data_IF_830056096208
#
_entry.id   IF_830056096208
#
_cell.length_a   1.000
_cell.length_b   1.000
_cell.length_c   1.000
_cell.angle_alpha   90.00
_cell.angle_beta   90.00
_cell.angle_gamma   90.00
#
_symmetry.space_group_name_H-M   'P 1'
#
loop_
_entity.id
_entity.type
_entity.pdbx_description
1 polymer ?
#
# COMPACT_ATOMS: atom_id res chain seq x y z
N UNK A 1 13.14 22.41 -17.27
CA UNK A 1 11.40 22.83 -18.27
C UNK A 1 11.56 24.24 -18.74
N UNK A 2 11.56 24.71 -20.06
CA UNK A 2 11.70 25.94 -20.72
C UNK A 2 10.33 26.04 -21.60
N UNK A 3 9.80 27.46 -21.59
CA UNK A 3 8.66 27.16 -22.26
C UNK A 3 9.11 28.95 -23.30
N UNK A 4 7.87 29.57 -23.62
CA UNK A 4 7.88 30.79 -24.25
C UNK A 4 8.88 31.50 -24.46
N UNK A 5 9.96 32.05 -24.71
CA UNK A 5 11.11 33.06 -24.99
C UNK A 5 12.16 32.51 -23.81
N UNK A 6 12.17 31.20 -23.78
CA UNK A 6 13.20 30.26 -23.07
C UNK A 6 13.08 30.48 -21.58
N UNK A 7 12.03 30.79 -21.26
CA UNK A 7 11.34 30.71 -19.60
C UNK A 7 11.77 29.94 -19.01
N UNK A 8 12.49 29.27 -18.03
CA UNK A 8 12.24 28.35 -17.23
C UNK A 8 10.83 28.57 -16.33
N UNK A 9 10.01 27.72 -16.63
CA UNK A 9 8.43 27.49 -15.70
C UNK A 9 8.63 26.32 -14.84
N UNK A 10 9.52 25.26 -14.99
CA UNK A 10 9.26 24.17 -14.14
C UNK A 10 11.29 23.81 -13.94
N UNK A 11 11.28 22.97 -12.90
CA UNK A 11 12.39 22.31 -12.44
C UNK A 11 12.18 21.19 -11.50
N UNK A 12 12.79 20.09 -12.15
CA UNK A 12 12.71 19.08 -11.06
C UNK A 12 13.86 17.99 -11.01
N UNK A 13 14.39 18.47 -9.89
CA UNK A 13 15.75 17.92 -8.88
C UNK A 13 14.99 16.66 -8.52
N UNK A 14 15.91 16.00 -8.64
CA UNK A 14 16.32 14.47 -8.38
C UNK A 14 17.32 13.65 -7.78
N UNK A 15 17.11 13.38 -6.46
CA UNK A 15 18.31 12.67 -5.65
C UNK A 15 18.28 10.90 -5.67
N UNK A 16 18.80 10.37 -6.40
CA UNK A 16 18.59 9.03 -6.80
C UNK A 16 18.89 8.23 -5.50
N UNK A 17 20.04 8.70 -4.74
CA UNK A 17 21.40 7.97 -3.33
C UNK A 17 19.76 8.29 -2.87
N UNK A 18 19.26 9.10 -1.83
CA UNK A 18 18.33 9.30 -1.01
C UNK A 18 17.00 8.49 -1.43
N UNK A 19 16.91 8.89 -2.89
CA UNK A 19 15.57 8.30 -3.58
C UNK A 19 14.53 10.02 -2.80
N UNK A 20 15.22 11.11 -2.82
CA UNK A 20 14.26 12.31 -2.71
C UNK A 20 13.94 12.86 -3.76
N UNK A 21 12.75 13.92 -4.45
CA UNK A 21 12.62 14.56 -5.36
C UNK A 21 12.07 15.88 -4.66
N UNK A 22 12.29 16.98 -5.45
CA UNK A 22 11.48 18.57 -5.41
C UNK A 22 11.65 19.35 -7.13
N UNK A 23 9.96 19.66 -7.01
CA UNK A 23 9.47 20.09 -8.14
C UNK A 23 9.33 21.39 -7.81
N UNK A 24 9.80 22.75 -8.37
CA UNK A 24 10.10 24.04 -8.63
C UNK A 24 9.05 24.49 -9.53
N UNK A 25 8.02 25.20 -9.70
CA UNK A 25 6.97 25.77 -10.13
C UNK A 25 6.78 27.02 -10.14
N UNK A 26 7.52 28.00 -11.56
CA UNK A 26 7.38 29.97 -11.53
C UNK A 26 5.95 30.26 -11.88
N UNK A 27 5.46 31.30 -11.37
CA UNK A 27 4.69 31.80 -11.31
C UNK A 27 4.13 32.68 -12.58
N UNK A 28 4.00 31.62 -13.90
CA UNK A 28 4.50 32.32 -15.29
C UNK A 28 3.39 31.41 -16.07
N UNK A 29 3.27 31.97 -17.13
CA UNK A 29 2.75 31.16 -18.56
C UNK A 29 3.37 29.94 -19.41
N UNK A 30 3.58 29.12 -19.44
CA UNK A 30 4.04 28.61 -19.93
C UNK A 30 4.46 28.70 -21.58
N UNK A 31 3.51 28.90 -22.17
CA UNK A 31 3.04 29.29 -23.71
C UNK A 31 2.41 29.54 -23.99
N UNK A 32 2.05 30.81 -24.67
CA UNK A 32 0.98 31.78 -24.82
C UNK A 32 0.18 31.19 -26.24
N UNK A 33 0.42 30.04 -26.99
CA UNK A 33 0.02 29.39 -28.38
C UNK A 33 -0.36 27.90 -28.63
N UNK A 34 -0.38 27.56 -26.46
CA UNK A 34 -1.12 26.47 -26.92
C UNK A 34 -1.90 26.33 -25.63
N UNK A 35 -3.05 26.00 -25.77
CA UNK A 35 -4.52 26.06 -24.81
C UNK A 35 -4.39 24.70 -24.22
N UNK A 36 -3.79 23.79 -24.30
CA UNK A 36 -3.50 21.91 -24.14
C UNK A 36 -2.28 21.79 -23.45
N UNK A 37 -2.30 20.71 -23.29
CA UNK A 37 -1.19 20.25 -22.20
C UNK A 37 0.55 20.85 -22.95
N UNK A 38 0.76 21.31 -22.85
CA UNK A 38 2.29 21.55 -23.10
C UNK A 38 3.59 21.00 -22.68
N UNK A 39 3.88 20.39 -21.13
CA UNK A 39 4.31 19.53 -20.92
C UNK A 39 3.93 18.59 -19.48
N UNK A 40 4.38 17.74 -19.30
CA UNK A 40 3.19 17.16 -17.85
C UNK A 40 4.97 16.06 -17.09
N UNK A 41 4.62 15.65 -15.76
CA UNK A 41 5.63 15.38 -15.15
C UNK A 41 4.65 14.42 -14.59
N UNK A 42 4.71 13.01 -14.21
CA UNK A 42 3.75 11.70 -14.14
C UNK A 42 4.93 11.20 -13.43
N UNK A 43 4.48 10.61 -12.07
CA UNK A 43 4.93 9.55 -10.92
C UNK A 43 3.89 8.57 -10.89
N UNK A 44 4.44 7.58 -11.31
CA UNK A 44 3.23 5.62 -11.07
C UNK A 44 4.09 4.88 -9.94
N UNK A 45 3.71 4.07 -9.00
CA UNK A 45 4.05 3.03 -8.40
C UNK A 45 4.56 2.26 -9.02
N UNK A 46 4.99 1.08 -8.75
CA UNK A 46 5.42 -0.17 -8.88
C UNK A 46 4.60 -1.00 -9.73
N UNK A 47 2.79 -1.01 -9.78
CA UNK A 47 1.66 -1.03 -10.32
C UNK A 47 1.46 -0.57 -11.27
N UNK A 48 1.84 0.61 -11.84
CA UNK A 48 1.57 1.92 -12.71
C UNK A 48 0.50 3.04 -11.93
N UNK A 49 -0.07 2.79 -10.79
CA UNK A 49 -1.10 3.99 -9.97
C UNK A 49 -0.43 4.74 -10.10
N UNK A 50 -1.11 6.17 -10.59
CA UNK A 50 -0.36 7.23 -10.37
C UNK A 50 -0.50 7.80 -8.90
N UNK A 51 0.61 8.19 -8.99
CA UNK A 51 0.76 8.60 -7.20
C UNK A 51 1.29 10.44 -7.26
N UNK A 52 1.49 10.73 -8.45
CA UNK A 52 1.90 12.17 -8.33
C UNK A 52 1.54 12.56 -9.86
N UNK A 53 1.06 13.22 -10.36
CA UNK A 53 0.84 14.34 -11.82
C UNK A 53 0.29 15.83 -11.59
N UNK A 54 1.26 15.98 -12.80
CA UNK A 54 1.35 17.61 -12.76
C UNK A 54 1.61 17.70 -14.37
N UNK A 55 -0.24 18.12 -14.62
CA UNK A 55 0.12 19.10 -16.22
C UNK A 55 0.12 20.70 -15.79
N UNK A 56 0.98 20.96 -17.15
CA UNK A 56 1.52 22.21 -17.63
C UNK A 56 0.71 23.05 -19.00
N UNK A 57 -0.70 23.22 -18.63
CA UNK A 57 -1.54 23.83 -19.75
C UNK A 57 -0.97 24.96 -20.13
N UNK A 58 -0.18 25.19 -21.50
CA UNK A 58 0.54 26.05 -22.03
C UNK A 58 -0.04 27.47 -21.51
N UNK A 59 -1.28 27.97 -22.42
CA UNK A 59 -1.71 29.26 -22.25
C UNK A 59 -2.52 30.09 -20.74
N UNK A 60 -2.08 28.88 -19.84
CA UNK A 60 -2.41 29.12 -18.57
C UNK A 60 -1.28 29.41 -17.64
N UNK A 61 -1.09 29.98 -16.84
CA UNK A 61 -0.92 30.73 -15.51
C UNK A 61 -0.38 29.44 -15.07
N UNK A 62 0.51 29.24 -13.96
CA UNK A 62 0.50 27.93 -13.22
C UNK A 62 1.18 29.01 -12.29
N UNK A 63 0.51 28.18 -10.85
CA UNK A 63 1.00 28.90 -9.68
C UNK A 63 2.05 28.36 -9.26
N UNK A 64 3.03 29.43 -8.58
CA UNK A 64 4.49 29.28 -7.82
C UNK A 64 3.66 28.18 -6.64
N UNK A 65 4.79 27.11 -7.13
CA UNK A 65 4.98 26.06 -6.55
C UNK A 65 6.38 25.10 -5.68
N UNK A 66 6.69 24.69 -4.69
CA UNK A 66 7.96 23.82 -4.44
C UNK A 66 7.04 22.78 -3.81
N UNK A 67 7.15 21.70 -4.05
CA UNK A 67 6.68 20.77 -3.42
C UNK A 67 7.72 19.17 -3.80
N UNK A 68 8.24 18.08 -2.64
CA UNK A 68 8.83 17.27 -2.46
C UNK A 68 7.78 16.53 -3.49
N UNK A 69 7.82 15.62 -4.25
CA UNK A 69 7.50 14.39 -5.25
C UNK A 69 7.50 13.14 -4.99
N UNK A 70 6.85 12.29 -4.37
CA UNK A 70 7.51 10.78 -3.82
C UNK A 70 8.10 10.07 -5.19
N UNK A 71 9.32 9.54 -4.28
CA UNK A 71 9.77 8.68 -5.83
C UNK A 71 10.85 7.61 -4.75
N UNK A 72 10.40 6.52 -5.29
CA UNK A 72 10.72 5.11 -4.63
C UNK A 72 11.19 4.19 -5.61
N UNK A 73 12.63 3.05 -5.68
CA UNK A 73 12.73 2.46 -6.24
C UNK A 73 11.62 1.46 -7.02
N UNK A 74 11.95 1.23 -7.98
CA UNK A 74 10.24 0.56 -9.10
C UNK A 74 9.44 1.56 -9.39
N UNK A 75 9.19 2.89 -8.98
CA UNK A 75 8.58 3.50 -9.07
C UNK A 75 8.90 4.00 -11.05
N UNK A 76 7.70 4.64 -11.71
CA UNK A 76 8.33 5.15 -12.83
C UNK A 76 8.07 6.52 -12.84
N UNK A 77 8.97 7.29 -13.51
CA UNK A 77 8.61 8.88 -13.55
C UNK A 77 8.67 8.84 -15.17
N UNK A 78 7.45 9.80 -15.68
CA UNK A 78 7.10 10.08 -16.66
C UNK A 78 7.20 11.45 -17.46
N UNK A 79 8.18 12.31 -17.99
CA UNK A 79 7.87 13.75 -18.48
C UNK A 79 7.76 13.83 -19.95
N UNK A 80 6.74 14.67 -20.11
CA UNK A 80 6.37 14.94 -21.51
C UNK A 80 6.44 16.41 -21.75
N UNK A 81 7.23 17.07 -23.27
CA UNK A 81 7.08 18.19 -23.57
C UNK A 81 7.02 18.28 -24.94
N UNK A 82 5.73 19.31 -25.22
CA UNK A 82 5.82 19.46 -26.57
C UNK A 82 7.03 20.30 -27.45
N UNK A 83 7.83 20.71 -26.85
CA UNK A 83 8.99 21.07 -27.58
C UNK A 83 10.28 20.96 -26.82
N UNK A 84 10.07 19.47 -26.49
CA UNK A 84 10.93 18.80 -26.10
C UNK A 84 12.41 19.05 -26.16
N UNK A 85 13.01 19.43 -28.31
CA UNK A 85 14.49 19.17 -28.22
C UNK A 85 15.31 20.28 -28.36
N UNK A 86 14.76 21.24 -27.98
CA UNK A 86 14.94 22.40 -27.36
C UNK A 86 14.65 22.87 -25.84
N UNK A 87 13.07 22.88 -25.33
CA UNK A 87 13.43 23.66 -24.19
C UNK A 87 13.08 22.35 -22.91
N UNK A 88 13.35 21.17 -23.19
CA UNK A 88 13.30 19.78 -22.44
C UNK A 88 14.62 19.77 -22.12
N UNK A 89 15.80 19.69 -20.72
CA UNK A 89 16.89 19.18 -20.36
C UNK A 89 16.64 18.24 -19.24
N UNK A 90 17.28 17.38 -19.34
CA UNK A 90 17.50 16.16 -18.17
C UNK A 90 19.13 16.46 -18.28
N UNK A 91 19.52 16.17 -17.00
CA UNK A 91 20.99 16.48 -16.85
C UNK A 91 21.09 15.81 -15.39
N UNK A 92 22.23 14.99 -15.72
CA UNK A 92 23.04 14.02 -14.99
C UNK A 92 24.04 15.05 -14.06
N UNK A 93 23.53 16.05 -12.94
CA UNK A 93 24.17 17.43 -12.71
C UNK A 93 25.64 16.79 -12.26
N UNK A 94 25.85 15.41 -11.92
CA UNK A 94 27.25 15.43 -11.17
C UNK A 94 28.31 14.58 -12.13
N UNK A 95 28.02 14.13 -13.16
CA UNK A 95 28.86 14.47 -14.35
C UNK A 95 28.96 15.38 -15.31
N UNK A 96 27.60 16.38 -15.32
CA UNK A 96 27.41 17.41 -16.30
C UNK A 96 27.33 16.52 -17.54
N UNK A 97 26.34 15.83 -17.50
CA UNK A 97 26.03 15.12 -18.93
C UNK A 97 24.35 15.06 -19.19
N UNK A 98 23.64 15.70 -20.54
CA UNK A 98 22.92 15.51 -20.74
C UNK A 98 22.36 13.79 -20.99
N UNK A 99 21.19 13.49 -20.75
CA UNK A 99 20.48 12.34 -21.05
C UNK A 99 20.15 12.91 -22.64
N UNK A 100 19.59 11.52 -23.60
CA UNK A 100 18.51 11.50 -24.41
C UNK A 100 17.40 11.55 -23.89
N UNK A 101 16.94 12.54 -25.15
CA UNK A 101 15.42 13.32 -24.76
C UNK A 101 14.37 12.94 -26.12
N UNK A 102 13.10 12.22 -25.99
CA UNK A 102 12.01 12.96 -27.27
C UNK A 102 10.48 13.63 -26.44
N UNK A 103 10.25 13.61 -26.89
CA UNK A 103 8.49 14.36 -26.52
C UNK A 103 8.04 13.97 -25.29
N UNK A 104 8.23 12.31 -25.07
CA UNK A 104 7.95 11.52 -24.15
C UNK A 104 9.21 10.99 -23.52
N UNK A 105 9.39 11.13 -22.50
CA UNK A 105 10.74 10.29 -21.44
C UNK A 105 10.50 9.81 -20.68
N UNK A 106 10.13 8.19 -20.76
CA UNK A 106 9.93 7.36 -19.20
C UNK A 106 11.01 6.67 -18.48
N UNK A 107 11.24 6.41 -17.39
CA UNK A 107 12.05 6.23 -16.41
C UNK A 107 11.35 5.64 -15.81
N UNK A 108 12.12 3.80 -15.36
CA UNK A 108 12.32 3.38 -14.06
C UNK A 108 13.25 3.78 -13.31
N UNK A 109 12.32 4.19 -11.90
CA UNK A 109 13.49 3.91 -10.77
C UNK A 109 14.07 3.47 -9.96
N UNK A 110 15.47 3.27 -9.92
CA UNK A 110 16.56 2.48 -9.07
C UNK A 110 17.24 3.50 -8.59
N UNK A 111 17.75 3.67 -7.24
CA UNK A 111 18.94 3.71 -6.71
C UNK A 111 20.09 3.66 -7.58
N UNK A 112 20.56 5.26 -7.54
CA UNK A 112 21.46 5.87 -7.98
C UNK A 112 21.21 5.99 -9.79
N UNK A 113 19.87 5.49 -10.53
CA UNK A 113 20.11 5.39 -12.06
C UNK A 113 18.36 5.89 -12.04
N UNK A 114 18.57 6.45 -13.02
CA UNK A 114 17.12 6.39 -14.19
C UNK A 114 17.41 5.50 -15.28
N UNK A 115 16.78 4.28 -15.02
CA UNK A 115 16.53 3.46 -16.61
C UNK A 115 15.13 3.73 -17.39
N UNK A 116 15.56 3.92 -18.89
CA UNK A 116 15.00 4.75 -20.04
C UNK A 116 14.63 3.12 -20.06
N UNK A 117 12.84 3.27 -20.14
CA UNK A 117 11.89 2.18 -20.42
C UNK A 117 10.80 2.70 -21.14
N UNK A 118 10.28 1.99 -22.40
CA UNK A 118 8.75 2.13 -22.75
C UNK A 118 7.60 2.47 -21.99
N UNK A 119 6.60 3.22 -22.47
CA UNK A 119 5.25 3.42 -21.12
C UNK A 119 4.86 2.11 -21.35
N UNK A 120 4.65 1.64 -22.52
CA UNK A 120 4.07 0.16 -22.57
C UNK A 120 4.74 -1.06 -21.73
N UNK A 121 5.39 -0.62 -20.96
CA UNK A 121 6.25 -1.48 -19.90
C UNK A 121 5.97 -1.32 -18.52
N UNK A 122 5.55 -0.22 -18.63
CA UNK A 122 4.37 0.19 -16.93
C UNK A 122 3.34 -0.58 -16.75
N UNK A 123 3.31 -1.58 -15.52
CA UNK A 123 1.62 -2.53 -15.44
C UNK A 123 0.94 -1.55 -15.46
N UNK A 124 -0.20 -2.13 -16.04
CA UNK A 124 -1.72 -1.47 -16.31
C UNK A 124 -2.64 -1.83 -14.84
N UNK A 125 -2.81 -0.85 -14.46
CA UNK A 125 -3.36 -1.24 -12.77
C UNK A 125 -4.31 -1.53 -12.90
N UNK A 126 -5.03 -1.65 -14.03
CA UNK A 126 -6.91 -1.94 -14.02
C UNK A 126 -6.55 -3.62 -14.28
N UNK A 127 -5.31 -4.16 -15.14
CA UNK A 127 -5.31 -5.83 -14.61
C UNK A 127 -4.81 -6.04 -13.48
N UNK A 128 -4.56 -5.51 -12.71
CA UNK A 128 -4.07 -5.94 -11.41
C UNK A 128 -5.38 -5.98 -10.10
N UNK A 129 -5.41 -7.91 -9.76
CA UNK A 129 -6.84 -8.11 -9.00
C UNK A 129 -6.34 -7.17 -7.70
N UNK A 130 -4.95 -7.10 -7.44
CA UNK A 130 -5.07 -6.23 -6.10
C UNK A 130 -5.06 -5.11 -6.26
N UNK A 131 -5.52 -4.16 -7.30
CA UNK A 131 -5.37 -2.74 -7.50
C UNK A 131 -6.76 -2.24 -7.97
N UNK A 132 -7.41 -1.75 -6.60
CA UNK A 132 -8.78 -1.31 -6.55
C UNK A 132 -9.48 -0.32 -5.14
N UNK A 133 -10.83 -0.25 -5.01
CA UNK A 133 -11.16 0.06 -3.61
C UNK A 133 -12.37 -0.89 -2.94
N UNK A 134 -12.57 -1.78 -3.71
CA UNK A 134 -13.78 -3.05 -3.94
C UNK A 134 -13.45 -4.17 -4.04
N UNK A 135 -13.43 -5.23 -2.91
CA UNK A 135 -12.95 -6.65 -2.84
C UNK A 135 -13.95 -7.63 -1.81
N UNK A 136 -14.50 -8.59 -2.52
CA UNK A 136 -15.36 -9.20 -2.26
C UNK A 136 -14.46 -10.93 -2.02
N UNK A 137 -14.89 -11.39 -0.30
CA UNK A 137 -14.83 -12.89 -0.35
C UNK A 137 -15.79 -13.22 0.07
N UNK A 138 -16.28 -14.36 -0.63
CA UNK A 138 -17.00 -15.32 -0.58
C UNK A 138 -16.60 -16.49 0.05
N UNK A 139 -17.00 -16.79 1.14
CA UNK A 139 -16.76 -18.41 1.96
C UNK A 139 -18.46 -19.35 1.67
N UNK A 140 -18.15 -20.65 0.96
CA UNK A 140 -18.79 -21.53 0.14
C UNK A 140 -18.26 -22.64 1.54
N UNK A 141 -19.19 -23.46 1.55
CA UNK A 141 -19.22 -24.50 2.37
C UNK A 141 -20.26 -25.93 1.79
N UNK A 142 -20.44 -26.79 1.88
CA UNK A 142 -20.69 -28.39 1.08
C UNK A 142 -22.04 -27.72 0.46
N UNK A 143 -22.06 -28.13 -0.31
CA UNK A 143 -22.88 -27.91 -2.10
C UNK A 143 -22.80 -26.37 -2.32
N UNK A 144 -21.49 -25.92 -2.06
CA UNK A 144 -21.41 -24.65 -2.94
C UNK A 144 -22.15 -23.12 -1.83
N UNK A 145 -22.78 -23.88 -0.87
CA UNK A 145 -23.95 -22.97 0.22
C UNK A 145 -22.97 -21.87 0.69
N UNK A 146 -22.91 -20.25 0.24
CA UNK A 146 -22.52 -19.04 0.72
C UNK A 146 -22.73 -19.00 2.65
N UNK A 147 -21.99 -19.67 3.10
CA UNK A 147 -21.94 -19.07 4.73
C UNK A 147 -21.72 -17.82 5.18
N UNK A 148 -20.56 -17.36 4.15
CA UNK A 148 -20.31 -16.19 4.88
C UNK A 148 -19.84 -15.43 3.53
N UNK A 149 -19.56 -14.15 3.87
CA UNK A 149 -19.24 -12.87 3.23
C UNK A 149 -18.54 -11.61 3.63
N UNK A 150 -17.49 -11.01 3.09
CA UNK A 150 -16.70 -10.07 3.76
C UNK A 150 -16.66 -9.57 2.50
N UNK A 151 -17.14 -8.24 2.40
CA UNK A 151 -17.29 -6.73 1.81
C UNK A 151 -16.50 -5.64 2.22
N UNK A 152 -15.08 -5.84 1.05
CA UNK A 152 -13.99 -5.04 1.67
C UNK A 152 -14.12 -3.70 1.04
N UNK A 153 -14.68 -2.13 0.87
CA UNK A 153 -14.43 -0.98 0.96
C UNK A 153 -13.57 -0.39 1.29
N UNK A 154 -12.85 0.02 0.63
CA UNK A 154 -11.75 0.84 1.14
C UNK A 154 -11.60 2.78 1.04
N UNK A 155 -12.88 2.86 0.03
CA UNK A 155 -13.47 4.17 0.24
C UNK A 155 -14.22 4.54 1.61
N UNK A 156 -14.80 3.48 1.75
CA UNK A 156 -15.77 3.94 2.60
C UNK A 156 -14.98 3.43 4.48
N UNK A 157 -14.10 2.52 4.34
CA UNK A 157 -12.86 2.25 5.05
C UNK A 157 -13.45 1.21 5.81
N UNK A 158 -14.68 0.16 5.19
CA UNK A 158 -15.10 -0.91 6.18
C UNK A 158 -15.33 -2.07 5.51
N UNK A 159 -15.04 -3.02 6.30
CA UNK A 159 -15.73 -4.08 6.11
C UNK A 159 -16.23 -5.23 6.67
N UNK A 160 -17.78 -5.03 5.41
CA UNK A 160 -18.24 -5.52 6.25
C UNK A 160 -18.59 -6.89 6.18
N UNK A 161 -19.33 -7.90 7.01
CA UNK A 161 -19.15 -9.39 7.19
C UNK A 161 -20.56 -9.68 7.54
N UNK A 162 -21.08 -10.49 6.55
CA UNK A 162 -22.37 -11.31 6.57
C UNK A 162 -22.57 -12.63 6.44
N UNK A 163 -22.36 -13.14 7.56
CA UNK A 163 -22.64 -14.62 8.13
C UNK A 163 -24.16 -15.09 8.07
N UNK A 164 -24.61 -16.36 7.56
CA UNK A 164 -25.53 -16.77 6.74
C UNK A 164 -25.40 -18.12 8.52
N UNK A 165 -26.99 -17.91 8.96
CA UNK A 165 -27.34 -19.06 9.82
C UNK A 165 -26.92 -20.87 8.98
N UNK A 166 -26.45 -21.61 9.67
CA UNK A 166 -25.84 -22.25 9.50
C UNK A 166 -24.72 -23.04 9.49
N UNK A 167 -24.16 -24.53 9.60
CA UNK A 167 -23.26 -25.14 9.20
C UNK A 167 -22.45 -25.07 8.21
N UNK A 168 -21.39 -24.68 8.09
CA UNK A 168 -20.60 -24.42 6.73
C UNK A 168 -20.55 -25.92 6.13
N UNK A 169 -20.12 -27.02 6.60
CA UNK A 169 -19.69 -28.32 6.58
C UNK A 169 -19.73 -29.41 6.83
N UNK A 170 -20.69 -30.47 7.19
CA UNK A 170 -20.74 -31.46 7.91
C UNK A 170 -19.81 -32.38 8.11
N UNK A 171 -19.07 -32.76 7.70
CA UNK A 171 -17.60 -33.53 7.39
C UNK A 171 -16.67 -33.00 8.03
N UNK A 172 -16.54 -31.73 8.29
CA UNK A 172 -15.52 -31.04 9.43
C UNK A 172 -15.84 -30.84 11.08
N UNK A 173 -15.02 -31.15 12.11
CA UNK A 173 -15.46 -31.03 13.47
C UNK A 173 -14.70 -30.12 13.69
N UNK A 174 -13.76 -29.43 13.13
CA UNK A 174 -12.98 -28.42 13.31
C UNK A 174 -13.17 -27.00 12.49
N UNK A 175 -11.73 -26.33 12.40
CA UNK A 175 -11.72 -25.35 11.61
C UNK A 175 -12.19 -25.31 10.27
N UNK A 176 -13.04 -25.05 9.42
CA UNK A 176 -13.50 -24.69 8.16
C UNK A 176 -12.69 -23.60 7.63
N UNK A 177 -13.30 -22.95 8.16
CA UNK A 177 -12.60 -21.57 7.50
C UNK A 177 -12.50 -19.91 8.85
N UNK A 178 -11.73 -19.18 8.54
CA UNK A 178 -11.54 -18.13 9.25
C UNK A 178 -11.44 -16.96 8.89
N UNK A 179 -12.06 -15.59 9.43
CA UNK A 179 -11.90 -14.37 9.40
C UNK A 179 -10.87 -13.92 10.49
N UNK A 180 -9.81 -13.10 10.32
CA UNK A 180 -8.84 -12.62 11.03
C UNK A 180 -8.57 -11.14 11.05
N UNK A 181 -9.03 -10.04 11.11
CA UNK A 181 -8.75 -8.83 10.92
C UNK A 181 -7.90 -8.48 12.39
N UNK A 182 -6.23 -7.48 12.20
CA UNK A 182 -5.30 -7.23 12.42
C UNK A 182 -4.93 -5.73 12.40
N UNK A 183 -4.97 -4.81 13.32
CA UNK A 183 -4.06 -3.14 13.21
C UNK A 183 -3.06 -3.68 12.68
N UNK A 184 -2.41 -2.26 12.50
CA UNK A 184 -1.01 -1.97 11.95
C UNK A 184 0.06 -2.26 12.98
N UNK A 185 -0.77 -2.48 14.48
CA UNK A 185 0.22 -2.91 15.32
C UNK A 185 0.28 -4.63 15.40
N UNK A 186 -0.54 -5.04 14.72
CA UNK A 186 -0.57 -6.40 14.98
C UNK A 186 -1.80 -6.86 15.82
N UNK A 187 -2.34 -6.32 16.25
CA UNK A 187 -3.87 -6.39 17.39
C UNK A 187 -4.53 -6.60 16.74
N UNK A 188 -5.60 -8.06 17.01
CA UNK A 188 -6.99 -8.39 16.80
C UNK A 188 -7.95 -7.22 16.82
N UNK A 189 -8.34 -7.02 15.57
CA UNK A 189 -9.56 -6.56 15.99
C UNK A 189 -10.94 -6.80 15.63
N UNK A 190 -10.65 -7.88 15.03
CA UNK A 190 -11.70 -9.22 14.75
C UNK A 190 -11.26 -10.32 14.06
N UNK A 191 -11.89 -11.23 14.60
CA UNK A 191 -11.78 -12.81 14.40
C UNK A 191 -13.26 -13.51 14.42
N UNK A 192 -13.43 -14.52 13.93
CA UNK A 192 -14.08 -15.50 13.87
C UNK A 192 -13.48 -16.47 12.93
N UNK A 193 -13.91 -17.45 13.48
CA UNK A 193 -13.58 -19.04 13.56
C UNK A 193 -14.99 -20.10 12.94
N UNK A 194 -14.99 -20.30 12.05
CA UNK A 194 -15.84 -21.15 11.03
C UNK A 194 -15.81 -22.78 11.73
N UNK A 195 -16.31 -23.22 12.63
CA UNK A 195 -16.25 -24.63 12.85
C UNK A 195 -17.17 -25.29 11.96
N UNK A 196 -16.54 -26.50 11.21
CA UNK A 196 -17.40 -26.97 9.70
C UNK A 196 -18.69 -27.45 10.52
N UNK A 197 -19.06 -28.49 11.34
CA UNK A 197 -20.04 -29.09 11.68
C UNK A 197 -21.10 -28.82 12.48
N UNK A 198 -20.52 -26.94 13.15
CA UNK A 198 -21.00 -26.13 14.36
C UNK A 198 -22.22 -24.81 13.07
N UNK A 199 -23.27 -25.40 13.44
CA UNK A 199 -24.07 -23.95 13.62
C UNK A 199 -23.98 -22.51 14.08
N UNK A 200 -23.54 -21.84 12.65
CA UNK A 200 -23.50 -20.71 12.77
C UNK A 200 -24.41 -19.92 12.99
N UNK A 201 -24.53 -18.42 13.98
CA UNK A 201 -25.29 -17.73 13.55
C UNK A 201 -26.08 -16.72 12.78
N UNK A 202 -27.05 -16.23 12.48
CA UNK A 202 -26.91 -14.76 11.01
C UNK A 202 -25.98 -13.61 11.84
N UNK A 203 -25.34 -13.23 11.30
CA UNK A 203 -24.65 -11.80 11.41
C UNK A 203 -23.95 -10.98 10.60
N UNK A 204 -24.72 -9.46 10.73
CA UNK A 204 -24.27 -8.64 9.98
C UNK A 204 -23.34 -7.71 10.99
N UNK A 205 -22.04 -7.43 10.49
CA UNK A 205 -21.07 -6.76 11.32
C UNK A 205 -20.46 -5.93 10.62
N UNK A 206 -20.18 -4.54 10.39
CA UNK A 206 -19.35 -3.52 10.14
C UNK A 206 -18.58 -3.63 11.12
N UNK A 207 -16.68 -3.62 10.39
CA UNK A 207 -15.65 -3.23 11.67
C UNK A 207 -14.88 -1.75 10.26
N UNK A 208 -14.32 -1.53 11.23
CA UNK A 208 -13.94 -0.10 10.82
C UNK A 208 -12.35 -0.42 10.26
N UNK A 209 -11.75 -0.27 9.59
CA UNK A 209 -10.89 -0.58 8.70
C UNK A 209 -9.95 0.38 7.95
N UNK A 210 -8.19 0.22 8.63
CA UNK A 210 -7.76 1.60 7.60
C UNK A 210 -6.34 0.63 7.05
N UNK A 211 -5.79 1.88 5.90
CA UNK A 211 -4.81 1.43 5.21
C UNK A 211 -3.44 0.83 6.25
N UNK A 212 -2.70 0.04 6.04
CA UNK A 212 -2.00 -0.72 7.38
C UNK A 212 -2.35 -1.89 7.75
N UNK A 213 -3.66 -1.91 7.63
CA UNK A 213 -4.21 -3.22 8.36
C UNK A 213 -4.09 -4.71 7.58
N UNK A 214 -4.00 -5.39 8.64
CA UNK A 214 -4.13 -7.03 7.97
C UNK A 214 -5.19 -7.83 7.81
N UNK A 215 -5.52 -8.73 6.53
CA UNK A 215 -6.60 -9.66 6.67
C UNK A 215 -5.72 -11.05 6.38
N UNK A 216 -6.35 -12.07 7.34
CA UNK A 216 -5.75 -13.02 6.98
C UNK A 216 -6.94 -14.24 7.19
N UNK A 217 -6.83 -14.76 6.31
CA UNK A 217 -8.24 -15.79 5.63
C UNK A 217 -7.87 -17.21 5.33
N UNK A 218 -8.25 -17.94 6.25
CA UNK A 218 -8.28 -19.48 6.09
C UNK A 218 -9.30 -20.33 5.75
N UNK A 219 -9.01 -21.14 4.95
CA UNK A 219 -10.28 -22.29 4.41
C UNK A 219 -9.36 -23.46 3.75
N UNK A 220 -10.33 -24.92 4.25
CA UNK A 220 -9.57 -25.83 4.01
C UNK A 220 -10.37 -26.58 2.55
N UNK A 221 -10.82 -25.64 2.00
CA UNK A 221 -11.15 -25.96 0.78
C UNK A 221 -10.78 -24.77 -0.14
N UNK A 222 -9.77 -24.27 -0.30
CA UNK A 222 -9.70 -22.68 -1.10
C UNK A 222 -10.11 -22.84 -2.37
N UNK A 223 -9.61 -23.72 -3.13
CA UNK A 223 -9.89 -24.18 -4.99
C UNK A 223 -10.84 -23.86 -5.28
N UNK A 224 -12.11 -24.97 -4.64
CA UNK A 224 -13.15 -24.69 -4.85
C UNK A 224 -14.23 -23.91 -4.53
N UNK A 225 -13.98 -23.12 -2.92
CA UNK A 225 -14.87 -22.55 -2.31
C UNK A 225 -14.66 -21.43 -1.54
N UNK A 226 -13.56 -20.93 -1.43
CA UNK A 226 -12.92 -19.51 -1.17
C UNK A 226 -13.31 -18.81 -3.06
N UNK A 227 -13.53 -17.67 -2.52
CA UNK A 227 -13.47 -16.96 -3.85
C UNK A 227 -12.94 -15.24 -3.27
N UNK A 228 -11.86 -14.86 -3.68
CA UNK A 228 -11.50 -13.64 -3.29
C UNK A 228 -11.75 -12.72 -4.43
N UNK A 229 -12.03 -11.44 -4.83
CA UNK A 229 -12.72 -11.03 -6.08
C UNK A 229 -12.26 -9.43 -5.81
N UNK A 230 -11.60 -8.94 -7.01
CA UNK A 230 -11.76 -7.50 -6.85
C UNK A 230 -12.80 -6.73 -8.13
N UNK A 231 -14.09 -6.09 -7.28
CA UNK A 231 -15.15 -6.37 -7.72
C UNK A 231 -15.09 -4.98 -9.02
N UNK A 232 -13.83 -4.08 -9.08
CA UNK A 232 -13.83 -3.41 -10.15
C UNK A 232 -13.37 -3.60 -11.29
N UNK A 233 -12.89 -4.58 -11.15
CA UNK A 233 -12.27 -5.62 -12.18
C UNK A 233 -12.62 -6.82 -12.57
N UNK A 234 -13.19 -7.13 -11.80
CA UNK A 234 -13.51 -8.91 -12.00
C UNK A 234 -12.80 -9.73 -12.04
N UNK A 235 -11.37 -9.72 -11.39
CA UNK A 235 -10.12 -10.44 -11.28
C UNK A 235 -10.14 -10.86 -10.02
N UNK A 236 -9.94 -12.50 -9.75
CA UNK A 236 -9.52 -13.14 -8.93
C UNK A 236 -7.84 -13.10 -8.35
N UNK A 237 -8.12 -12.93 -7.07
CA UNK A 237 -6.23 -12.67 -6.31
C UNK A 237 -6.56 -13.92 -5.47
N UNK A 238 -5.14 -14.43 -6.08
CA UNK A 238 -4.87 -15.15 -5.14
C UNK A 238 -5.20 -15.55 -4.00
N UNK A 239 -5.65 -17.65 -3.84
CA UNK A 239 -6.30 -17.43 -2.61
C UNK A 239 -5.51 -18.94 -2.23
N UNK A 240 -5.63 -19.92 -0.96
CA UNK A 240 -4.56 -20.89 -0.73
C UNK A 240 -5.54 -20.94 0.97
N UNK A 241 -4.69 -22.09 1.61
CA UNK A 241 -5.50 -22.77 2.77
C UNK A 241 -5.23 -21.79 4.17
N UNK A 242 -4.21 -20.86 3.51
CA UNK A 242 -3.79 -19.68 4.52
C UNK A 242 -3.35 -18.41 3.43
N UNK A 243 -4.08 -17.37 3.70
CA UNK A 243 -3.62 -15.84 3.00
C UNK A 243 -3.69 -15.10 3.52
N UNK A 244 -2.93 -13.73 3.43
CA UNK A 244 -2.86 -12.18 4.28
C UNK A 244 -2.40 -11.82 3.25
N UNK A 245 -3.57 -10.55 3.44
CA UNK A 245 -3.53 -9.34 2.72
C UNK A 245 -3.26 -7.97 3.53
N UNK A 246 -1.90 -7.47 3.13
CA UNK A 246 -2.36 -5.56 3.72
C UNK A 246 -3.27 -4.97 2.76
N UNK A 247 -3.79 -4.11 3.66
CA UNK A 247 -4.81 -3.50 3.33
C UNK A 247 -3.84 -1.72 3.00
N UNK A 248 -3.61 -1.07 1.58
CA UNK A 248 -3.34 -0.28 1.27
C UNK A 248 -4.50 1.04 1.06
N UNK A 249 -3.72 2.52 0.89
CA UNK A 249 -5.09 3.18 0.34
C UNK A 249 -5.30 2.79 -0.99
N UNK A 250 -4.78 2.23 -1.97
CA UNK A 250 -5.52 1.67 -3.23
C UNK A 250 -5.29 0.59 -3.31
N UNK A 251 -5.99 -0.47 -2.74
CA UNK A 251 -6.27 -2.18 -2.87
C UNK A 251 -5.51 -2.58 -1.91
N UNK A 252 -5.34 -4.23 -1.78
CA UNK A 252 -4.43 -5.03 -1.31
C UNK A 252 -2.96 -5.77 -1.73
N UNK A 253 -2.19 -5.90 -0.32
CA UNK A 253 -1.12 -6.50 -1.06
C UNK A 253 -0.66 -7.61 -0.35
N UNK A 254 -0.64 -8.98 -0.93
CA UNK A 254 -0.15 -10.16 -0.23
C UNK A 254 0.89 -9.69 0.70
N UNK A 255 0.60 -10.58 2.07
CA UNK A 255 1.63 -10.08 3.18
C UNK A 255 1.47 -11.70 3.96
N UNK A 256 3.07 -11.67 4.16
CA UNK A 256 3.19 -12.91 5.33
C UNK A 256 2.81 -12.55 6.56
N UNK A 257 2.61 -13.73 7.55
CA UNK A 257 2.61 -13.38 8.96
C UNK A 257 3.66 -12.53 9.73
N UNK A 258 4.79 -13.15 8.96
CA UNK A 258 6.28 -12.60 9.58
C UNK A 258 5.91 -10.71 9.56
N UNK A 259 5.56 -10.32 8.19
CA UNK A 259 5.00 -8.74 8.28
C UNK A 259 4.60 -8.35 9.17
N UNK A 260 3.74 -8.93 9.92
CA UNK A 260 2.60 -7.93 10.88
C UNK A 260 3.48 -7.71 12.21
N UNK A 261 4.02 -8.69 12.55
CA UNK A 261 5.36 -8.37 13.62
C UNK A 261 6.38 -7.65 13.78
N UNK A 262 6.41 -7.29 12.14
CA UNK A 262 7.62 -6.48 12.01
C UNK A 262 7.92 -4.47 11.61
N UNK A 263 6.35 -4.57 11.21
CA UNK A 263 6.39 -2.76 11.21
C UNK A 263 7.30 -1.91 12.21
N UNK A 264 7.99 -0.73 11.52
CA UNK A 264 8.71 -0.06 12.10
C UNK A 264 8.10 0.51 13.13
N UNK A 265 6.74 0.64 13.22
CA UNK A 265 5.47 1.44 14.41
C UNK A 265 5.47 0.29 15.44
N UNK A 266 5.59 -0.82 15.29
CA UNK A 266 6.25 -1.76 16.10
C UNK A 266 7.17 -2.07 17.07
N UNK A 267 8.63 -1.34 16.55
CA UNK A 267 9.63 -1.68 17.33
C UNK A 267 9.52 -0.51 18.39
N UNK A 268 10.00 -1.46 19.38
CA UNK A 268 10.15 -0.68 21.08
C UNK A 268 10.99 0.56 20.15
N UNK A 269 10.38 1.87 20.95
CA UNK A 269 11.26 3.20 21.25
C UNK A 269 11.22 3.60 22.34
N UNK A 270 11.93 4.36 22.55
CA UNK A 270 12.44 4.55 24.22
C UNK A 270 11.39 5.61 24.69
N UNK A 271 11.26 6.79 23.53
CA UNK A 271 9.98 7.77 23.33
C UNK A 271 8.90 7.57 23.41
N UNK A 272 8.19 6.32 23.23
CA UNK A 272 6.99 5.99 22.99
C UNK A 272 6.78 5.75 24.17
N UNK A 273 5.10 5.90 25.12
CA UNK A 273 4.72 5.03 26.21
C UNK A 273 3.95 3.69 25.77
N UNK A 274 3.98 2.70 26.56
CA UNK A 274 3.38 1.75 25.93
C UNK A 274 2.37 1.11 27.34
N UNK A 275 1.38 0.80 27.24
CA UNK A 275 0.31 0.78 28.42
C UNK A 275 0.20 -1.24 28.73
N UNK A 276 -0.15 -1.28 29.62
CA UNK A 276 -0.61 -2.87 29.69
C UNK A 276 -1.28 -3.69 28.38
N UNK A 277 -0.62 -4.60 28.00
CA UNK A 277 -1.12 -5.35 26.74
C UNK A 277 -0.65 -5.05 25.41
N UNK A 278 0.22 -3.79 24.90
CA UNK A 278 1.27 -3.27 24.23
C UNK A 278 2.30 -4.53 23.51
N UNK A 279 2.12 -4.14 22.58
CA UNK A 279 3.36 -5.43 22.07
C UNK A 279 4.72 -4.51 21.60
N UNK A 280 5.64 -5.17 21.25
CA UNK A 280 7.04 -4.14 20.97
C UNK A 280 7.55 -5.38 20.00
N UNK A 281 8.01 -5.54 18.95
CA UNK A 281 9.44 -5.84 18.42
C UNK A 281 10.94 -5.17 19.12
N UNK A 282 11.68 -5.83 19.57
CA UNK A 282 12.97 -5.91 20.32
C UNK A 282 13.93 -6.63 19.81
N UNK A 283 14.93 -6.05 19.17
CA UNK A 283 16.06 -7.51 18.68
C UNK A 283 15.99 -8.58 18.33
N UNK A 284 14.47 -8.51 17.06
CA UNK A 284 13.64 -9.82 17.02
C UNK A 284 12.86 -10.69 17.45
N UNK A 285 12.78 -10.39 18.86
CA UNK A 285 11.87 -10.83 19.72
C UNK A 285 10.63 -9.84 19.72
N UNK A 286 9.57 -10.67 20.11
CA UNK A 286 8.49 -9.58 20.47
C UNK A 286 8.28 -10.27 21.94
N UNK A 287 7.80 -8.49 22.47
CA UNK A 287 7.68 -8.74 24.11
C UNK A 287 5.97 -7.60 23.77
N UNK A 288 5.28 -8.25 25.49
CA UNK A 288 4.44 -7.96 25.67
C UNK A 288 4.56 -6.71 26.89
N UNK A 289 3.92 -5.45 26.87
CA UNK A 289 4.66 -5.10 28.09
C UNK A 289 2.95 -5.07 29.36
N UNK A 290 3.28 -5.59 30.26
CA UNK A 290 3.05 -6.20 31.92
C UNK A 290 2.34 -4.70 32.39
N UNK A 291 2.42 -3.18 32.15
CA UNK A 291 2.09 -2.48 33.15
C UNK A 291 2.47 -1.44 31.97
N UNK A 292 1.93 0.28 32.09
CA UNK A 292 2.53 1.25 31.46
C UNK A 292 3.66 0.92 31.74
N UNK A 293 4.85 1.72 31.10
CA UNK A 293 5.96 1.71 30.93
C UNK A 293 6.35 3.04 29.39
N UNK A 294 7.79 3.88 29.75
CA UNK A 294 8.35 4.60 28.77
C UNK A 294 10.18 4.42 28.80
N UNK A 295 10.70 4.37 27.84
CA UNK A 295 12.26 4.42 28.36
C UNK A 295 12.59 3.37 28.28
N UNK A 296 11.97 2.45 29.49
CA UNK A 296 12.94 1.28 29.72
C UNK A 296 12.85 0.18 28.77
N UNK A 297 13.93 -0.03 28.30
CA UNK A 297 14.35 -1.82 27.14
C UNK A 297 13.70 -3.01 27.13
N UNK A 298 13.17 -3.66 26.76
CA UNK A 298 13.00 -5.11 26.79
C UNK A 298 14.24 -6.28 27.51
N UNK A 299 15.30 -5.61 27.51
CA UNK A 299 16.53 -6.26 27.63
C UNK A 299 17.48 -6.18 28.39
N UNK A 300 16.08 -4.65 29.37
CA UNK A 300 17.42 -4.30 30.83
C UNK A 300 17.33 -5.19 31.98
N UNK A 301 18.21 -5.33 32.21
CA UNK A 301 18.90 -6.73 33.60
C UNK A 301 18.24 -6.39 34.38
N UNK A 302 17.19 -7.10 35.04
CA UNK A 302 16.73 -6.73 36.41
C UNK A 302 17.70 -7.74 37.17
N UNK A 303 16.86 -7.75 38.63
CA UNK A 303 17.11 -8.77 39.50
C UNK A 303 16.19 -9.79 39.59
N UNK A 304 15.04 -9.48 39.33
CA UNK A 304 13.81 -10.27 39.07
C UNK A 304 13.01 -10.08 38.34
N UNK A 305 12.40 -11.36 37.40
CA UNK A 305 11.71 -11.06 36.45
C UNK A 305 10.31 -10.10 36.19
N UNK A 306 9.83 -9.81 37.82
CA UNK A 306 8.80 -8.75 37.72
C UNK A 306 9.20 -7.38 37.81
N UNK A 307 10.25 -7.38 37.96
CA UNK A 307 10.43 -5.93 37.74
C UNK A 307 10.94 -4.90 36.69
N UNK A 308 10.95 -5.80 35.45
CA UNK A 308 10.84 -5.51 33.94
C UNK A 308 9.13 -5.49 33.75
N UNK A 309 9.08 -3.94 33.09
CA UNK A 309 7.67 -3.88 32.90
C UNK A 309 7.27 -5.22 30.94
N UNK A 310 8.67 -5.86 30.41
CA UNK A 310 8.50 -6.33 29.46
C UNK A 310 8.52 -7.88 29.85
N UNK A 311 7.26 -8.61 29.08
CA UNK A 311 7.00 -10.29 29.03
C UNK A 311 7.65 -10.77 27.28
N UNK A 312 8.52 -11.33 27.53
CA UNK A 312 8.97 -12.09 26.29
C UNK A 312 7.75 -13.03 25.98
N UNK A 313 7.15 -13.21 24.46
CA UNK A 313 5.97 -13.56 24.36
C UNK A 313 6.45 -14.48 22.66
N UNK A 314 7.64 -13.99 22.50
CA UNK A 314 7.75 -14.57 20.87
C UNK A 314 9.51 -14.73 20.28
#
# INVERSE_FOLDING_TARGET
>A
FKGYSDKRFAKLDLNLDKLTSKLTVENIKTHYYFNDSYASILVQNNLGQTVFYKDFIGNEVNDAMVKDIPLKEGYYLTVKHREYSNRLFVINVDKNLSLDKGATNTYKISKNKLNPISESEIPDPNKSPYVGKHFDFTFKGLGDWVFAELNLDLTSKQAKIDIKKGAPHTYFSDSYASILIRDTEGNTVYTKDFIGNKENQALIKNIDIKSGYYITIKHQEPDNRLLITNTENELELEKGNSITYKITDTGLVKASEDEINKSPENEWNPSKSYNAGDKVSYKGKTYKAKWWSQGFAPDTKVQNPWETPWELIS
#
